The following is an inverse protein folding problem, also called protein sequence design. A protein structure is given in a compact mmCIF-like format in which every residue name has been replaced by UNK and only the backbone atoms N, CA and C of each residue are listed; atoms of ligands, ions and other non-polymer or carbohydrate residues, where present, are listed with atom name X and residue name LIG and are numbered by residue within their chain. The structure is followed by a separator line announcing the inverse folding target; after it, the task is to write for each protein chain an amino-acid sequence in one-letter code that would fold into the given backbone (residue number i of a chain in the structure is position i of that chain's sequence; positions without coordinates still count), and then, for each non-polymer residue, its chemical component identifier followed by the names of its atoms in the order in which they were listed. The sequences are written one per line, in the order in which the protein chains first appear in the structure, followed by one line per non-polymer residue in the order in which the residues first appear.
data_IF_227725981953
#
_entry.id   IF_227725981953
#
_cell.length_a   1.000
_cell.length_b   1.000
_cell.length_c   1.000
_cell.angle_alpha   90.00
_cell.angle_beta   90.00
_cell.angle_gamma   90.00
#
_symmetry.space_group_name_H-M   'P 1'
#
loop_
_entity.id
_entity.type
_entity.pdbx_description
1 polymer ?
#
# COMPACT_ATOMS: atom_id res chain seq x y z
N UNK A 1 -6.16 -19.72 -9.27
CA UNK A 1 -6.13 -19.37 -7.45
C UNK A 1 -6.79 -17.76 -7.46
N UNK A 2 -7.98 -17.22 -6.92
CA UNK A 2 -8.14 -15.84 -6.67
C UNK A 2 -6.99 -15.79 -5.10
N UNK A 3 -6.10 -14.64 -4.96
CA UNK A 3 -5.39 -14.82 -3.67
C UNK A 3 -6.50 -14.16 -2.57
N UNK A 4 -6.60 -14.94 -1.78
CA UNK A 4 -7.03 -14.49 -0.64
C UNK A 4 -6.62 -13.44 0.04
N UNK A 5 -7.54 -12.33 0.22
CA UNK A 5 -7.02 -11.06 0.93
C UNK A 5 -7.79 -10.99 2.17
N UNK A 6 -7.97 -11.63 2.83
CA UNK A 6 -8.78 -11.66 3.61
C UNK A 6 -8.25 -11.22 4.97
N UNK A 7 -6.76 -11.26 4.95
CA UNK A 7 -5.92 -10.89 5.96
C UNK A 7 -5.25 -9.44 5.53
N UNK A 8 -5.51 -8.85 4.57
CA UNK A 8 -4.72 -7.47 3.89
C UNK A 8 -5.84 -6.82 4.50
N UNK A 9 -5.24 -5.75 5.50
CA UNK A 9 -5.50 -4.91 5.94
C UNK A 9 -5.65 -3.60 5.05
N UNK A 10 -6.94 -3.14 4.58
CA UNK A 10 -7.61 -1.74 3.81
C UNK A 10 -7.69 -0.44 4.48
N UNK A 11 -7.24 -0.47 5.69
CA UNK A 11 -7.25 0.79 6.71
C UNK A 11 -5.71 0.66 7.58
N UNK A 12 -4.95 1.86 7.23
CA UNK A 12 -4.29 2.32 8.22
C UNK A 12 -4.14 3.90 9.42
N UNK A 13 -3.49 3.45 10.17
CA UNK A 13 -3.52 4.41 11.43
C UNK A 13 -2.34 4.97 11.88
N UNK A 14 -1.68 5.49 11.03
CA UNK A 14 0.01 5.91 11.11
C UNK A 14 0.05 6.90 12.36
N UNK A 15 0.18 6.37 13.46
CA UNK A 15 0.01 7.33 14.35
C UNK A 15 1.12 6.66 16.00
N UNK A 16 2.20 5.93 15.33
CA UNK A 16 3.02 5.02 16.03
C UNK A 16 2.74 4.74 17.55
N UNK A 17 1.67 3.60 17.32
CA UNK A 17 1.40 3.29 18.47
C UNK A 17 1.65 1.44 18.47
N UNK A 18 2.01 1.07 16.98
CA UNK A 18 2.13 -0.21 16.82
C UNK A 18 1.32 -1.15 16.20
N UNK A 19 -0.47 -0.20 15.87
CA UNK A 19 -1.26 -1.15 15.36
C UNK A 19 -1.72 -0.56 14.24
N UNK A 20 -1.84 -1.02 12.63
CA UNK A 20 -1.94 -0.84 11.79
C UNK A 20 -1.47 0.41 11.38
N UNK A 21 0.15 0.70 11.71
CA UNK A 21 1.10 1.43 11.27
C UNK A 21 1.05 1.80 9.45
N UNK A 22 1.10 0.85 9.53
CA UNK A 22 1.74 0.01 8.03
C UNK A 22 0.68 -0.19 6.88
N UNK A 23 0.79 -0.41 5.68
CA UNK A 23 0.07 -1.21 4.88
C UNK A 23 1.01 -2.29 4.31
N UNK A 24 0.79 -3.47 4.94
CA UNK A 24 2.16 -4.78 4.57
C UNK A 24 1.09 -5.60 3.89
N UNK A 25 1.68 -5.55 2.74
CA UNK A 25 1.47 -6.34 1.75
C UNK A 25 2.77 -8.16 1.54
N UNK A 26 3.71 -7.83 2.52
CA UNK A 26 4.39 -8.86 2.53
C UNK A 26 3.99 -10.82 2.23
N UNK A 27 2.61 -11.03 3.01
CA UNK A 27 2.11 -12.32 2.85
C UNK A 27 1.46 -12.84 1.26
N UNK A 28 1.47 -11.49 0.21
CA UNK A 28 0.94 -11.55 -0.77
C UNK A 28 2.33 -11.17 -2.40
N UNK A 29 3.26 -10.83 -1.69
CA UNK A 29 4.35 -10.96 -2.10
C UNK A 29 5.87 -12.03 -2.77
N UNK A 30 5.77 -12.72 -0.95
CA UNK A 30 6.20 -13.83 -0.59
C UNK A 30 7.58 -13.69 -1.52
N UNK A 31 8.28 -14.59 -2.84
CA UNK A 31 9.31 -14.54 -3.11
C UNK A 31 9.21 -13.80 -4.73
N UNK A 32 8.32 -13.44 -4.88
CA UNK A 32 8.15 -12.21 -6.09
C UNK A 32 8.71 -11.11 -6.00
N UNK A 33 9.50 -10.93 -7.29
CA UNK A 33 9.79 -9.40 -6.89
C UNK A 33 8.55 -7.94 -7.59
N UNK A 34 7.98 -7.61 -7.08
CA UNK A 34 6.87 -6.84 -6.73
C UNK A 34 7.17 -5.16 -6.69
N UNK A 35 6.43 -4.45 -7.48
CA UNK A 35 6.63 -2.85 -6.92
C UNK A 35 5.12 -2.39 -6.71
N UNK A 36 4.96 -1.93 -5.53
CA UNK A 36 4.29 -0.93 -5.09
C UNK A 36 3.84 0.09 -5.37
N UNK A 37 2.53 0.35 -6.21
CA UNK A 37 2.51 1.64 -6.45
C UNK A 37 1.35 2.16 -6.06
N UNK A 38 1.49 3.58 -5.06
CA UNK A 38 -0.01 3.80 -4.72
C UNK A 38 -0.37 5.08 -5.01
N UNK A 39 -1.75 5.84 -5.49
CA UNK A 39 -2.50 6.45 -6.35
C UNK A 39 -3.25 7.29 -5.26
N UNK A 40 -3.46 8.54 -5.64
CA UNK A 40 -4.61 9.36 -5.20
C UNK A 40 -5.80 8.96 -5.26
N UNK A 41 -7.22 9.55 -5.13
CA UNK A 41 -8.42 9.46 -5.55
C UNK A 41 -8.84 9.56 -7.43
N UNK A 42 -7.90 10.93 -7.35
CA UNK A 42 -7.60 11.15 -9.18
C UNK A 42 -7.14 10.72 -9.99
N UNK A 43 -6.13 8.88 -9.61
CA UNK A 43 -4.98 8.48 -10.29
C UNK A 43 -3.64 8.97 -10.53
N UNK A 44 -3.62 10.04 -9.58
CA UNK A 44 -2.32 10.49 -9.46
C UNK A 44 -1.51 9.58 -8.85
N UNK A 45 -0.38 9.13 -9.46
CA UNK A 45 1.01 8.55 -8.31
C UNK A 45 1.10 9.42 -7.26
N UNK A 46 1.56 8.97 -5.80
CA UNK A 46 1.84 9.87 -5.00
C UNK A 46 2.82 9.04 -4.11
N UNK A 47 2.82 7.34 -4.32
CA UNK A 47 4.20 7.06 -3.94
C UNK A 47 4.25 5.67 -4.94
N UNK A 48 5.96 5.15 -4.51
CA UNK A 48 6.33 4.41 -5.53
C UNK A 48 7.19 3.41 -5.07
N UNK A 49 7.23 1.94 -4.19
CA UNK A 49 8.46 1.36 -3.65
C UNK A 49 8.95 -0.09 -4.62
N UNK A 50 9.56 0.64 -5.34
CA UNK A 50 10.98 -0.39 -6.51
C UNK A 50 10.92 -1.79 -5.69
N UNK A 51 10.55 -2.79 -6.02
CA UNK A 51 11.01 -3.89 -5.21
C UNK A 51 10.67 -3.69 -3.74
N UNK A 52 9.01 -3.94 -3.37
CA UNK A 52 8.67 -3.89 -2.52
C UNK A 52 9.05 -4.88 -1.62
N UNK A 53 9.34 -4.31 0.11
CA UNK A 53 10.33 -4.38 0.96
C UNK A 53 10.06 -4.14 2.01
N UNK A 54 8.52 -3.52 2.31
CA UNK A 54 8.68 -2.96 3.50
C UNK A 54 7.22 -2.26 3.31
N UNK A 55 6.15 -2.48 4.45
CA UNK A 55 5.23 -1.75 4.45
C UNK A 55 4.86 0.01 4.14
N UNK A 56 3.70 0.40 3.55
CA UNK A 56 3.28 1.66 3.35
C UNK A 56 2.87 2.52 4.40
N UNK A 57 3.25 3.61 5.38
CA UNK A 57 2.85 4.55 6.60
C UNK A 57 2.02 5.60 5.88
N UNK A 58 1.87 5.89 4.56
CA UNK A 58 0.59 6.42 4.02
C UNK A 58 1.74 8.10 4.33
N UNK A 59 2.42 8.13 3.92
CA UNK A 59 3.86 9.05 3.31
C UNK A 59 3.63 9.13 1.72
N UNK A 60 3.97 10.60 1.15
CA UNK A 60 4.60 11.19 -0.25
C UNK A 60 5.72 10.01 -0.10
N UNK A 61 6.29 10.06 -1.74
CA UNK A 61 7.57 9.56 -2.06
C UNK A 61 8.65 10.40 -1.21
N UNK A 62 8.24 11.27 -1.22
CA UNK A 62 9.48 12.61 -0.61
C UNK A 62 9.15 12.20 1.17
N UNK A 63 8.39 11.19 1.82
CA UNK A 63 8.29 10.89 3.40
C UNK A 63 7.28 11.84 3.90
N UNK A 64 6.38 13.27 3.16
CA UNK A 64 5.63 14.20 3.74
C UNK A 64 4.26 12.91 3.93
N UNK A 65 3.48 13.08 5.63
CA UNK A 65 1.96 12.55 5.51
C UNK A 65 1.22 12.88 4.48
N UNK A 66 0.61 12.18 3.98
CA UNK A 66 -0.63 12.31 3.00
C UNK A 66 -1.66 12.85 3.91
N UNK A 67 -2.21 13.35 3.61
CA UNK A 67 -3.78 13.63 4.48
C UNK A 67 -4.88 12.64 4.62
N UNK A 68 -5.69 12.51 5.66
CA UNK A 68 -7.07 11.60 5.39
C UNK A 68 -7.87 10.78 4.45
N UNK A 69 -7.87 9.75 3.99
CA UNK A 69 -8.57 9.53 2.99
C UNK A 69 -8.38 7.89 2.17
N UNK A 70 -9.21 8.12 1.01
CA UNK A 70 -9.17 6.74 0.41
C UNK A 70 -7.94 6.65 -0.48
N UNK A 71 -6.88 6.04 -0.43
CA UNK A 71 -5.65 5.59 -1.75
C UNK A 71 -6.34 4.42 -2.54
N UNK A 72 -5.75 4.29 -3.40
CA UNK A 72 -5.61 3.59 -4.27
C UNK A 72 -4.12 2.61 -4.75
N UNK A 73 -4.16 1.61 -4.48
CA UNK A 73 -2.59 0.43 -4.96
C UNK A 73 -2.67 -0.32 -5.64
N UNK A 74 -1.35 -0.92 -6.35
CA UNK A 74 -1.23 -1.53 -7.22
C UNK A 74 -0.37 -2.09 -6.83
N UNK A 75 -0.58 -3.42 -7.15
CA UNK A 75 0.90 -4.38 -6.63
C UNK A 75 1.38 -4.95 -8.04
N UNK A 76 2.44 -4.83 -8.80
CA UNK A 76 3.04 -5.01 -10.31
C UNK A 76 4.51 -6.02 -9.97
N UNK A 77 3.66 -6.97 -10.64
CA UNK A 77 4.50 -8.39 -10.75
C UNK A 77 5.10 -8.63 -11.48
N UNK A 78 6.53 -9.19 -12.42
CA UNK A 78 6.98 -9.48 -13.73
C UNK A 78 5.91 -8.51 -14.88
N UNK A 79 5.70 -6.90 -14.52
CA UNK A 79 5.38 -6.08 -15.17
C UNK A 79 3.62 -6.34 -15.62
N UNK A 80 3.19 -7.19 -14.68
CA UNK A 80 1.53 -7.10 -15.01
C UNK A 80 1.20 -6.65 -13.02
N UNK A 81 -0.10 -6.26 -13.54
CA UNK A 81 -0.64 -5.69 -12.29
C UNK A 81 -1.56 -7.08 -11.61
N UNK A 82 -0.41 -7.43 -10.50
CA UNK A 82 -1.02 -8.91 -10.09
C UNK A 82 -2.66 -8.51 -8.79
N UNK A 83 -2.12 -7.03 -8.48
CA UNK A 83 -2.97 -7.20 -7.30
C UNK A 83 -3.36 -5.61 -7.25
N UNK A 84 -4.88 -5.23 -6.86
CA UNK A 84 -5.30 -3.46 -6.91
C UNK A 84 -6.55 -3.70 -5.89
N UNK A 85 -6.15 -2.09 -4.96
CA UNK A 85 -7.35 -2.16 -4.30
C UNK A 85 -7.81 -0.91 -3.57
N UNK A 86 -8.31 -0.21 -2.99
CA UNK A 86 -8.58 0.61 -1.84
C UNK A 86 -7.71 0.58 -0.62
N UNK A 87 -6.93 1.66 -0.16
CA UNK A 87 -6.48 1.55 0.90
C UNK A 87 -6.91 3.23 1.98
N UNK A 88 -7.19 3.18 2.74
CA UNK A 88 -8.18 4.25 3.84
C UNK A 88 -6.62 4.83 4.64
N UNK A 89 -6.37 5.68 4.94
CA UNK A 89 -5.33 6.58 5.53
C UNK A 89 -6.40 7.15 6.28
N UNK A 90 -6.12 6.98 7.96
CA UNK A 90 -6.91 7.57 8.97
C UNK A 90 -5.72 8.09 9.96
N UNK A 91 -5.95 9.81 10.46
CA UNK A 91 -4.90 10.32 10.90
C UNK A 91 -5.67 10.50 12.91
N UNK A 92 -5.06 10.10 13.54
CA UNK A 92 -5.98 10.03 14.95
C UNK A 92 -5.19 11.76 15.68
#
# INVERSE_FOLDING_TARGET
MVPDLSNVMNVITPNGDGFNDVFDLSELVRADSCDLVVLDRWGAQVFEQKRYTSGWDGSTQGGDPLPDGTYYYLLVCDDIIRFRGAITVVRP
#
